data_IF_522753112638
#
_entry.id   IF_522753112638
#
_cell.length_a   1.000
_cell.length_b   1.000
_cell.length_c   1.000
_cell.angle_alpha   90.00
_cell.angle_beta   90.00
_cell.angle_gamma   90.00
#
_symmetry.space_group_name_H-M   'P 1'
#
loop_
_entity.id
_entity.type
_entity.pdbx_description
1 polymer ?
#
# COMPACT_ATOMS: atom_id res chain seq x y z
N UNK A 1 -14.21 -2.00 18.84
CA UNK A 1 -15.59 -2.21 17.58
C UNK A 1 -16.33 -0.48 17.60
N UNK A 2 -17.58 -0.62 18.96
CA UNK A 2 -18.43 0.25 18.84
C UNK A 2 -18.32 1.63 19.33
N UNK A 3 -16.80 1.33 19.91
CA UNK A 3 -16.17 2.84 20.57
C UNK A 3 -15.47 3.66 19.51
N UNK A 4 -14.64 3.05 18.80
CA UNK A 4 -13.68 3.10 17.70
C UNK A 4 -14.99 3.87 16.09
N UNK A 5 -16.12 2.48 15.63
CA UNK A 5 -17.18 3.30 15.04
C UNK A 5 -17.87 4.89 15.64
N UNK A 6 -18.30 5.25 16.91
CA UNK A 6 -18.52 6.37 17.75
C UNK A 6 -17.49 7.52 17.55
N UNK A 7 -16.51 6.83 17.51
CA UNK A 7 -15.42 8.22 17.23
C UNK A 7 -15.25 8.88 16.37
N UNK A 8 -15.44 7.40 14.95
CA UNK A 8 -15.20 7.95 13.60
C UNK A 8 -16.60 9.14 13.14
N UNK A 9 -18.11 8.40 14.03
CA UNK A 9 -18.84 8.98 13.34
C UNK A 9 -18.79 10.37 13.96
N UNK A 10 -17.96 10.89 15.26
CA UNK A 10 -18.29 12.52 15.93
C UNK A 10 -17.43 13.31 15.26
N UNK A 11 -16.52 13.02 14.42
CA UNK A 11 -15.32 13.57 13.77
C UNK A 11 -15.50 13.88 12.42
N UNK A 12 -15.71 14.91 11.77
CA UNK A 12 -16.47 15.64 10.64
C UNK A 12 -15.14 15.34 9.33
N UNK A 13 -13.88 15.42 9.84
CA UNK A 13 -12.70 14.94 8.60
C UNK A 13 -12.35 13.34 8.84
N UNK A 14 -13.01 12.82 9.84
CA UNK A 14 -13.12 11.10 9.46
C UNK A 14 -14.02 10.78 8.55
N UNK A 15 -15.41 11.67 8.88
CA UNK A 15 -16.85 11.24 8.18
C UNK A 15 -16.08 11.61 6.49
N UNK A 16 -15.71 12.71 5.99
CA UNK A 16 -15.18 13.08 5.09
C UNK A 16 -14.04 12.13 4.64
N UNK A 17 -13.22 11.35 5.00
CA UNK A 17 -12.46 10.75 4.71
C UNK A 17 -13.13 9.38 4.33
N UNK A 18 -13.99 8.89 5.25
CA UNK A 18 -15.17 7.75 5.00
C UNK A 18 -15.80 7.72 3.92
N UNK A 19 -16.31 8.97 3.47
CA UNK A 19 -17.21 9.11 2.44
C UNK A 19 -16.27 9.41 0.84
N UNK A 20 -15.22 9.84 0.93
CA UNK A 20 -14.01 10.27 0.33
C UNK A 20 -13.93 8.48 -0.34
N UNK A 21 -13.39 7.56 0.58
CA UNK A 21 -12.97 6.43 0.30
C UNK A 21 -14.39 5.23 -0.17
N UNK A 22 -15.39 5.23 0.13
CA UNK A 22 -16.77 5.05 0.16
C UNK A 22 -17.01 5.10 -1.60
N UNK A 23 -16.89 6.17 -1.93
CA UNK A 23 -16.97 7.13 -2.90
C UNK A 23 -16.22 6.11 -4.16
N UNK A 24 -14.84 5.77 -3.89
CA UNK A 24 -13.56 5.99 -4.77
C UNK A 24 -14.41 4.04 -4.96
N UNK A 25 -14.18 3.48 -3.46
CA UNK A 25 -14.51 2.05 -3.61
C UNK A 25 -15.84 1.89 -3.87
N UNK A 26 -16.65 2.64 -4.08
CA UNK A 26 -18.09 2.40 -5.19
C UNK A 26 -18.20 3.07 -6.18
N UNK A 27 -17.43 3.80 -6.68
CA UNK A 27 -17.09 4.00 -7.97
C UNK A 27 -16.03 2.83 -8.85
N UNK A 28 -15.05 2.23 -7.65
CA UNK A 28 -14.79 0.80 -8.61
C UNK A 28 -15.14 0.21 -8.86
N UNK A 29 -15.96 -0.63 -7.57
CA UNK A 29 -16.78 -1.51 -7.45
C UNK A 29 -17.98 -1.75 -8.54
N UNK A 30 -18.74 -0.52 -9.03
CA UNK A 30 -19.94 -0.12 -9.94
C UNK A 30 -19.73 0.36 -10.90
N UNK A 31 -18.63 1.11 -11.46
CA UNK A 31 -18.09 0.99 -12.44
C UNK A 31 -18.57 0.63 -13.89
N UNK A 32 -19.08 -0.45 -13.95
CA UNK A 32 -19.75 -1.17 -15.24
C UNK A 32 -21.10 -1.16 -15.38
N UNK A 33 -21.70 -0.08 -14.09
CA UNK A 33 -23.16 0.28 -14.16
C UNK A 33 -22.97 1.41 -14.74
N UNK A 34 -22.12 2.60 -13.73
CA UNK A 34 -21.95 4.57 -13.83
C UNK A 34 -21.19 4.40 -15.14
N UNK A 35 -20.69 3.85 -15.48
CA UNK A 35 -19.58 4.20 -16.42
C UNK A 35 -20.41 4.29 -17.88
N UNK A 36 -20.44 5.93 -18.29
CA UNK A 36 -21.42 6.24 -19.78
C UNK A 36 -20.98 5.30 -20.83
N UNK A 37 -19.65 4.99 -21.18
CA UNK A 37 -18.61 4.46 -22.56
C UNK A 37 -17.67 3.22 -21.72
N UNK A 38 -18.51 2.23 -21.16
CA UNK A 38 -17.31 0.58 -20.68
C UNK A 38 -16.68 0.61 -21.70
N UNK A 39 -16.92 0.51 -22.92
CA UNK A 39 -15.74 0.44 -24.38
C UNK A 39 -14.75 1.22 -23.74
N UNK A 40 -14.41 2.64 -23.67
CA UNK A 40 -13.69 3.39 -23.53
C UNK A 40 -12.05 2.91 -22.44
N UNK A 41 -12.56 2.14 -21.31
CA UNK A 41 -11.39 1.37 -20.56
C UNK A 41 -10.51 0.93 -21.38
N UNK A 42 -10.47 0.63 -22.51
CA UNK A 42 -9.48 -0.18 -23.40
C UNK A 42 -8.72 0.83 -24.13
N UNK A 43 -8.06 -0.02 -24.93
CA UNK A 43 -7.29 0.65 -26.57
C UNK A 43 -8.12 1.49 -27.13
N UNK A 44 -9.23 1.85 -26.88
CA UNK A 44 -10.28 2.46 -27.76
C UNK A 44 -9.57 3.70 -28.23
N UNK A 45 -9.98 4.20 -29.52
CA UNK A 45 -9.56 5.43 -30.12
C UNK A 45 -10.64 6.40 -31.07
N UNK A 46 -10.74 7.46 -30.66
CA UNK A 46 -12.42 8.18 -31.51
C UNK A 46 -11.61 9.28 -31.78
N UNK A 47 -10.75 9.69 -32.67
CA UNK A 47 -10.93 11.10 -33.27
C UNK A 47 -11.47 11.71 -33.52
N UNK A 48 -12.60 11.41 -33.64
CA UNK A 48 -13.84 12.27 -33.81
C UNK A 48 -14.03 13.40 -32.55
N UNK A 49 -14.03 12.69 -31.13
CA UNK A 49 -14.18 12.74 -30.32
C UNK A 49 -13.29 13.38 -29.47
N UNK A 50 -11.80 13.79 -30.34
CA UNK A 50 -10.52 14.20 -29.59
C UNK A 50 -10.75 15.70 -28.70
N UNK A 51 -10.09 15.34 -28.07
CA UNK A 51 -10.10 16.51 -26.64
C UNK A 51 -11.25 17.45 -26.77
N UNK A 52 -12.41 17.09 -26.51
CA UNK A 52 -13.69 17.77 -26.48
C UNK A 52 -13.94 18.16 -24.57
N UNK A 53 -14.12 19.46 -25.11
CA UNK A 53 -14.45 19.52 -23.30
C UNK A 53 -16.23 19.17 -22.77
N UNK A 54 -15.95 19.28 -21.16
CA UNK A 54 -17.22 18.96 -21.19
C UNK A 54 -18.62 19.05 -21.43
N UNK A 55 -19.23 18.11 -21.75
CA UNK A 55 -20.50 18.59 -22.46
C UNK A 55 -21.54 17.36 -21.96
N UNK A 56 -22.91 17.63 -22.19
CA UNK A 56 -24.27 16.47 -21.71
C UNK A 56 -23.80 14.97 -21.75
N UNK A 57 -23.01 14.61 -22.81
CA UNK A 57 -22.45 13.75 -23.70
C UNK A 57 -21.45 13.19 -22.68
N UNK A 58 -20.53 13.98 -22.26
CA UNK A 58 -18.92 13.41 -22.38
C UNK A 58 -18.96 14.31 -20.64
N UNK A 59 -18.95 13.98 -19.76
CA UNK A 59 -19.30 14.83 -18.34
C UNK A 59 -18.08 15.67 -17.84
N UNK A 60 -17.09 14.76 -18.33
CA UNK A 60 -15.84 15.53 -17.88
C UNK A 60 -15.55 15.31 -19.32
N UNK A 61 -15.45 15.82 -20.35
CA UNK A 61 -15.04 15.64 -21.68
C UNK A 61 -14.02 14.21 -21.93
N UNK A 62 -13.10 14.46 -22.92
CA UNK A 62 -12.82 13.89 -23.61
C UNK A 62 -10.89 13.79 -23.47
N UNK A 63 -10.55 12.46 -23.90
CA UNK A 63 -9.26 12.84 -23.39
C UNK A 63 -8.13 12.75 -24.88
N UNK A 64 -6.99 12.51 -25.32
CA UNK A 64 -6.08 12.91 -26.90
C UNK A 64 -6.46 12.09 -27.46
N UNK A 65 -7.64 10.85 -27.52
CA UNK A 65 -7.15 10.17 -28.35
C UNK A 65 -9.11 9.45 -28.18
N UNK A 66 -9.68 10.71 -27.77
CA UNK A 66 -11.58 10.64 -27.51
C UNK A 66 -12.29 9.72 -26.88
N UNK A 67 -11.58 9.27 -25.78
CA UNK A 67 -12.28 8.59 -24.46
C UNK A 67 -12.62 9.26 -23.36
N UNK A 68 -13.78 8.86 -23.24
CA UNK A 68 -14.47 9.58 -22.05
C UNK A 68 -13.79 9.41 -20.57
N UNK A 69 -13.50 10.77 -20.36
CA UNK A 69 -11.85 10.63 -18.93
C UNK A 69 -13.20 10.45 -17.58
N UNK A 70 -14.44 10.46 -17.72
CA UNK A 70 -15.50 9.73 -16.45
C UNK A 70 -15.32 8.76 -16.44
N UNK A 71 -15.32 7.95 -17.30
CA UNK A 71 -15.41 6.45 -17.53
C UNK A 71 -14.42 5.84 -17.33
N UNK A 72 -13.16 6.70 -17.90
CA UNK A 72 -12.07 6.15 -17.29
C UNK A 72 -11.03 6.32 -15.89
N UNK A 73 -11.59 7.14 -15.28
CA UNK A 73 -11.55 7.59 -14.27
C UNK A 73 -12.27 6.35 -12.64
N UNK A 74 -13.22 5.87 -13.29
CA UNK A 74 -13.77 5.32 -12.77
C UNK A 74 -13.36 3.66 -12.69
N UNK A 75 -12.92 3.45 -14.27
CA UNK A 75 -12.41 1.72 -14.05
C UNK A 75 -10.72 2.06 -13.42
N UNK A 76 -9.92 3.25 -13.55
CA UNK A 76 -8.66 3.38 -12.88
C UNK A 76 -8.84 3.22 -11.86
N UNK A 77 -10.30 3.41 -10.95
CA UNK A 77 -10.06 3.08 -9.01
C UNK A 77 -9.83 1.89 -9.39
N UNK A 78 -10.21 1.13 -10.07
CA UNK A 78 -9.92 -0.72 -9.71
C UNK A 78 -8.91 -0.81 -10.17
N UNK A 79 -7.76 -0.24 -10.80
CA UNK A 79 -6.29 -0.85 -11.07
C UNK A 79 -5.83 -0.05 -9.70
N UNK A 80 -5.76 1.05 -9.32
CA UNK A 80 -5.17 1.62 -8.19
C UNK A 80 -5.87 1.11 -6.79
N UNK A 81 -6.60 0.44 -6.34
CA UNK A 81 -7.04 -0.20 -5.20
C UNK A 81 -6.38 -1.61 -5.43
N UNK A 82 -6.26 -1.95 -6.63
CA UNK A 82 -6.04 -3.44 -6.28
C UNK A 82 -4.08 -4.06 -6.63
N UNK A 83 -3.41 -2.29 -7.17
CA UNK A 83 -2.21 -2.35 -6.52
C UNK A 83 -1.82 -2.06 -5.37
N UNK A 84 -2.45 -0.94 -4.73
CA UNK A 84 -2.50 -0.34 -3.38
C UNK A 84 -2.58 -1.87 -2.34
N UNK A 85 -4.15 -2.62 -2.62
CA UNK A 85 -4.17 -4.10 -1.94
C UNK A 85 -2.56 -5.26 -2.09
N UNK A 86 -2.28 -5.60 -3.36
CA UNK A 86 -1.27 -6.21 -3.73
C UNK A 86 -0.03 -5.35 -3.37
N UNK A 87 0.52 -4.66 -3.43
CA UNK A 87 1.49 -4.09 -3.14
C UNK A 87 1.94 -4.05 -1.29
N UNK A 88 0.97 -3.42 -0.47
CA UNK A 88 0.69 -3.55 0.59
C UNK A 88 0.68 -4.96 1.62
N UNK A 89 -0.22 -6.15 0.01
CA UNK A 89 -0.09 -7.44 1.45
C UNK A 89 1.37 -7.84 1.28
N UNK A 90 2.21 -7.89 -0.25
CA UNK A 90 3.29 -8.00 -0.30
C UNK A 90 4.59 -7.29 0.65
N UNK A 91 4.57 -6.25 0.62
CA UNK A 91 5.23 -5.32 1.15
C UNK A 91 5.54 -5.39 2.49
N UNK A 92 4.39 -5.32 3.16
CA UNK A 92 4.13 -5.30 4.85
C UNK A 92 4.27 -6.53 5.46
N UNK A 93 3.84 -7.59 4.76
CA UNK A 93 4.71 -9.01 5.62
C UNK A 93 5.87 -9.10 5.74
N UNK A 94 7.06 -8.65 4.45
CA UNK A 94 8.43 -8.98 4.08
C UNK A 94 9.17 -7.98 5.24
N UNK A 95 8.49 -6.98 4.88
CA UNK A 95 8.95 -5.75 5.86
C UNK A 95 8.88 -5.84 7.39
N UNK A 96 7.65 -6.37 7.86
CA UNK A 96 7.45 -6.52 9.19
C UNK A 96 8.31 -7.60 9.73
N UNK A 97 8.69 -8.52 8.86
CA UNK A 97 9.76 -9.89 9.35
C UNK A 97 10.76 -9.79 9.18
N UNK A 98 11.47 -8.85 8.48
CA UNK A 98 12.23 -8.66 8.11
C UNK A 98 12.73 -7.67 9.23
N UNK A 99 12.06 -6.95 9.82
CA UNK A 99 12.15 -5.76 11.24
C UNK A 99 12.36 -6.67 12.46
N UNK A 100 11.67 -7.43 12.38
CA UNK A 100 11.18 -7.99 13.53
C UNK A 100 12.25 -8.56 13.75
N UNK A 101 12.93 -9.71 12.83
CA UNK A 101 14.06 -10.38 12.83
C UNK A 101 15.09 -9.55 13.47
N UNK A 102 15.73 -8.55 12.69
CA UNK A 102 16.75 -7.79 13.32
C UNK A 102 16.84 -7.14 14.05
N UNK A 103 15.48 -6.31 14.66
CA UNK A 103 15.27 -6.04 15.87
C UNK A 103 15.79 -6.84 16.86
N UNK A 104 14.95 -8.37 16.83
CA UNK A 104 14.95 -8.91 18.16
C UNK A 104 15.90 -10.03 17.84
N UNK A 105 16.60 -10.61 16.98
CA UNK A 105 17.57 -11.30 17.19
C UNK A 105 18.65 -10.92 17.37
N UNK A 106 19.29 -9.17 16.79
CA UNK A 106 20.57 -8.74 16.66
C UNK A 106 21.33 -9.33 15.75
N UNK A 107 22.63 -8.86 16.37
CA UNK A 107 23.68 -9.34 15.56
C UNK A 107 23.95 -9.35 14.62
N UNK A 108 24.78 -11.09 13.74
CA UNK A 108 24.49 -10.84 12.24
C UNK A 108 22.99 -10.47 11.50
N UNK A 109 22.02 -10.80 12.36
CA UNK A 109 20.71 -10.80 11.26
C UNK A 109 20.44 -8.73 11.11
N UNK A 110 20.75 -8.64 12.54
CA UNK A 110 20.58 -6.95 12.43
C UNK A 110 21.27 -6.23 11.58
N UNK A 111 22.82 -6.35 11.28
CA UNK A 111 23.84 -6.41 10.61
C UNK A 111 23.41 -6.74 8.84
N UNK A 112 23.22 -7.65 8.49
CA UNK A 112 22.97 -8.00 7.53
C UNK A 112 22.00 -7.82 6.93
N UNK A 113 20.67 -7.75 7.69
CA UNK A 113 18.98 -7.38 7.33
C UNK A 113 18.96 -5.94 6.67
N UNK A 114 19.41 -4.76 8.08
CA UNK A 114 19.52 -3.32 8.13
C UNK A 114 20.15 -2.87 6.36
N UNK A 115 21.64 -3.99 6.32
CA UNK A 115 22.20 -3.57 5.49
C UNK A 115 21.61 -3.98 4.41
N UNK A 116 20.79 -5.11 3.97
CA UNK A 116 20.14 -5.31 2.76
C UNK A 116 19.31 -4.30 2.68
N UNK A 117 18.31 -3.81 4.16
CA UNK A 117 17.31 -2.53 3.85
C UNK A 117 18.38 -1.29 3.51
N UNK A 118 19.18 -1.08 3.48
CA UNK A 118 19.56 0.39 3.75
C UNK A 118 20.29 0.34 1.84
N UNK A 119 20.91 -0.87 1.38
CA UNK A 119 20.73 -0.89 -0.18
C UNK A 119 20.09 -0.63 -0.83
N UNK A 120 18.43 -1.08 -0.77
CA UNK A 120 17.09 -0.74 -1.19
C UNK A 120 17.19 0.85 -0.99
N UNK A 121 16.98 1.52 0.31
CA UNK A 121 16.74 3.08 0.50
C UNK A 121 18.41 3.85 0.25
N UNK A 122 18.73 3.47 -0.61
CA UNK A 122 20.20 4.31 -1.04
C UNK A 122 19.78 4.74 -2.68
N UNK A 123 19.02 3.70 -3.05
CA UNK A 123 18.54 4.47 -4.46
C UNK A 123 17.34 5.08 -4.31
N UNK A 124 16.89 6.11 -4.99
CA UNK A 124 16.09 6.57 -5.35
C UNK A 124 14.64 5.82 -5.32
N UNK A 125 13.64 5.58 -4.86
CA UNK A 125 13.01 4.79 -5.26
C UNK A 125 11.51 4.78 -6.85
N UNK A 126 11.77 5.79 -7.64
CA UNK A 126 11.38 5.73 -8.63
C UNK A 126 12.42 4.85 -9.94
N UNK A 127 13.95 5.37 -9.60
CA UNK A 127 15.13 5.44 -10.22
C UNK A 127 14.93 3.57 -10.27
N UNK A 128 14.70 3.15 -8.98
CA UNK A 128 14.89 1.65 -8.78
C UNK A 128 13.40 0.87 -9.40
N UNK A 129 12.36 1.14 -9.40
CA UNK A 129 11.27 0.57 -10.02
C UNK A 129 11.26 1.07 -11.61
N UNK A 130 12.11 2.36 -12.14
CA UNK A 130 12.20 2.27 -13.63
C UNK A 130 13.27 0.88 -14.16
N UNK A 131 14.27 1.39 -13.22
CA UNK A 131 15.71 -0.02 -14.04
C UNK A 131 14.92 -1.33 -13.54
N UNK A 132 13.82 -2.06 -12.61
CA UNK A 132 13.34 -3.04 -12.75
C UNK A 132 12.64 -3.35 -14.07
N UNK A 133 11.63 -1.80 -14.22
CA UNK A 133 10.51 -2.26 -15.63
C UNK A 133 11.69 -2.16 -17.09
N UNK A 134 12.57 -1.92 -17.02
CA UNK A 134 13.54 -1.73 -18.09
C UNK A 134 14.32 -3.25 -18.32
N UNK A 135 14.31 -3.82 -17.31
CA UNK A 135 14.18 -5.48 -17.38
C UNK A 135 13.78 -6.63 -17.19
N UNK A 136 11.97 -6.31 -17.15
CA UNK A 136 11.17 -7.11 -17.56
C UNK A 136 10.35 -6.40 -18.60
N UNK A 137 9.10 -7.46 -19.06
CA UNK A 137 8.25 -6.70 -19.90
C UNK A 137 7.64 -5.94 -19.36
N UNK A 138 6.47 -4.65 -19.65
CA UNK A 138 6.13 -3.88 -19.34
C UNK A 138 4.19 -4.44 -18.93
N UNK A 139 4.31 -5.05 -18.12
CA UNK A 139 2.79 -5.83 -17.24
C UNK A 139 2.60 -5.03 -16.28
N UNK A 140 0.98 -5.09 -15.78
CA UNK A 140 0.96 -4.16 -14.42
C UNK A 140 1.47 -5.22 -13.64
N UNK A 141 1.48 -6.37 -13.60
CA UNK A 141 2.12 -7.52 -12.25
C UNK A 141 3.24 -6.75 -12.23
N UNK A 142 4.52 -6.63 -13.25
CA UNK A 142 5.78 -6.37 -13.38
C UNK A 142 6.08 -4.89 -12.53
N UNK A 143 5.23 -3.87 -12.90
CA UNK A 143 5.05 -2.90 -12.67
C UNK A 143 4.72 -2.85 -10.95
N UNK A 144 3.66 -3.58 -10.33
CA UNK A 144 3.03 -3.76 -8.41
C UNK A 144 4.13 -4.77 -8.10
N UNK A 145 4.85 -5.32 -8.93
CA UNK A 145 6.39 -6.00 -8.21
C UNK A 145 7.15 -5.28 -8.02
N UNK A 146 7.82 -4.68 -9.00
CA UNK A 146 8.39 -3.41 -9.20
C UNK A 146 8.68 -2.10 -7.75
N UNK A 147 7.02 -1.97 -7.97
CA UNK A 147 6.56 -1.50 -6.74
C UNK A 147 6.72 -1.27 -5.11
N UNK A 148 6.39 -2.65 -5.10
CA UNK A 148 6.63 -3.79 -3.79
C UNK A 148 7.94 -3.79 -3.53
N UNK A 149 8.89 -3.74 -4.28
CA UNK A 149 10.02 -3.78 -4.53
C UNK A 149 10.58 -2.36 -3.21
N UNK A 150 10.29 -1.84 -3.98
CA UNK A 150 10.45 0.06 -3.10
C UNK A 150 9.74 -0.11 -1.78
N UNK A 151 9.10 -0.69 -1.58
CA UNK A 151 7.78 -0.30 -0.36
C UNK A 151 8.40 -1.08 1.02
N UNK A 152 8.92 -2.36 1.22
CA UNK A 152 9.00 -3.44 1.82
C UNK A 152 10.27 -2.69 2.74
N UNK A 153 11.03 -2.13 2.39
CA UNK A 153 12.00 -1.93 3.33
C UNK A 153 12.19 -0.53 4.45
N UNK A 154 11.03 0.59 4.25
CA UNK A 154 10.09 1.73 4.75
C UNK A 154 9.51 0.85 5.86
N UNK A 155 8.70 -0.21 5.66
CA UNK A 155 8.37 -0.87 6.90
C UNK A 155 9.40 -1.78 7.70
N UNK A 156 10.27 -2.38 7.07
CA UNK A 156 11.39 -2.75 7.86
C UNK A 156 12.02 -2.21 8.35
N UNK A 157 12.31 -0.92 8.43
CA UNK A 157 12.84 0.19 8.98
C UNK A 157 11.93 0.66 10.09
N UNK A 158 10.93 0.66 10.13
CA UNK A 158 9.96 1.36 11.13
C UNK A 158 9.78 0.19 12.35
N UNK A 159 9.42 -1.03 11.68
CA UNK A 159 9.30 -2.37 12.75
C UNK A 159 10.34 -2.43 13.33
N UNK A 160 12.12 -2.31 13.01
CA UNK A 160 13.22 -2.67 13.13
C UNK A 160 13.16 -1.86 14.72
N UNK A 161 12.69 -0.49 14.14
CA UNK A 161 13.28 0.63 15.57
C UNK A 161 12.13 0.53 16.70
N UNK A 162 10.65 -0.40 16.25
CA UNK A 162 9.55 -0.30 17.41
C UNK A 162 10.42 -1.78 18.06
N UNK A 163 11.08 -2.35 17.61
CA UNK A 163 11.46 -3.58 17.79
C UNK A 163 12.44 -4.03 18.82
N UNK A 164 13.68 -2.80 18.48
CA UNK A 164 14.65 -2.96 18.92
C UNK A 164 14.17 -1.87 20.73
N UNK A 165 13.38 -1.33 21.04
CA UNK A 165 12.72 -0.87 21.77
C UNK A 165 12.10 -1.73 22.65
N UNK A 166 10.93 -2.60 22.17
CA UNK A 166 10.49 -3.39 22.84
C UNK A 166 11.25 -4.32 23.29
N UNK A 167 11.76 -4.93 22.58
CA UNK A 167 12.86 -6.36 23.16
C UNK A 167 13.35 -6.06 24.76
N UNK A 168 13.70 -4.89 25.29
CA UNK A 168 14.26 -4.84 26.83
C UNK A 168 12.83 -4.18 27.57
N UNK A 169 11.43 -4.30 27.37
CA UNK A 169 10.58 -4.06 28.14
C UNK A 169 10.25 -5.15 28.68
N UNK A 170 9.90 -4.98 29.96
CA UNK A 170 9.71 -5.75 31.31
C UNK A 170 8.76 -6.98 30.81
N UNK A 171 7.74 -6.97 29.98
CA UNK A 171 7.08 -8.15 29.43
C UNK A 171 7.49 -8.96 28.80
N UNK A 172 8.47 -8.42 27.67
CA UNK A 172 9.13 -9.47 26.60
C UNK A 172 10.18 -10.23 27.57
N UNK A 173 11.06 -9.77 28.60
CA UNK A 173 12.02 -10.34 29.18
C UNK A 173 11.05 -11.34 30.15
N UNK A 174 10.29 -11.08 30.64
CA UNK A 174 9.40 -11.53 31.24
C UNK A 174 9.23 -13.30 30.53
N UNK A 175 8.65 -13.02 29.19
CA UNK A 175 8.42 -14.55 28.22
C UNK A 175 9.12 -15.09 27.89
N UNK A 176 10.98 -14.35 27.97
CA UNK A 176 11.64 -15.19 27.84
C UNK A 176 12.11 -15.98 29.02
N UNK A 177 12.31 -15.62 30.22
CA UNK A 177 12.28 -16.07 31.07
C UNK A 177 11.50 -16.99 31.39
N UNK A 178 9.96 -17.19 30.79
CA UNK A 178 8.86 -18.11 31.35
C UNK A 178 9.28 -19.42 30.04
N UNK A 179 10.72 -18.83 28.76
CA UNK A 179 10.94 -19.98 28.22
C UNK A 179 9.63 -19.98 26.76
N UNK A 180 9.47 -18.79 26.74
CA UNK A 180 8.65 -18.36 25.36
C UNK A 180 9.48 -18.42 24.08
N UNK A 181 9.13 -19.23 23.37
CA UNK A 181 10.28 -19.50 21.94
C UNK A 181 10.60 -17.83 21.02
N UNK A 182 11.62 -17.82 20.23
CA UNK A 182 11.70 -16.71 19.89
C UNK A 182 11.07 -15.72 18.97
N UNK A 183 10.34 -17.14 18.32
CA UNK A 183 9.05 -16.96 17.35
C UNK A 183 7.72 -16.12 18.18
N UNK A 184 7.54 -16.73 19.05
CA UNK A 184 6.36 -16.51 20.15
C UNK A 184 6.47 -15.16 20.28
N UNK A 185 7.70 -14.61 21.06
CA UNK A 185 7.93 -13.34 21.34
C UNK A 185 7.84 -12.24 20.39
N UNK A 186 8.55 -12.48 19.27
CA UNK A 186 8.22 -11.58 17.87
C UNK A 186 6.94 -11.48 17.31
N UNK A 187 6.00 -12.92 17.13
CA UNK A 187 4.54 -12.38 17.03
C UNK A 187 3.75 -12.32 17.37
N UNK A 188 3.67 -12.76 19.31
CA UNK A 188 2.75 -12.49 20.21
C UNK A 188 2.86 -11.55 20.72
N UNK A 189 3.86 -11.38 21.07
CA UNK A 189 4.78 -10.24 22.42
C UNK A 189 4.76 -8.79 20.96
N UNK A 190 5.75 -8.81 20.71
CA UNK A 190 6.17 -7.33 19.74
C UNK A 190 5.53 -6.97 18.84
N UNK A 191 4.98 -8.34 18.20
CA UNK A 191 4.18 -7.20 16.58
C UNK A 191 2.91 -6.76 16.99
N UNK A 192 2.21 -7.35 18.05
CA UNK A 192 0.57 -6.85 18.31
C UNK A 192 1.03 -5.42 18.81
N UNK A 193 2.39 -4.54 19.43
CA UNK A 193 2.32 -3.39 19.83
C UNK A 193 2.89 -2.35 18.38
N UNK A 194 3.54 -3.01 17.61
CA UNK A 194 3.90 -2.47 16.63
C UNK A 194 2.59 -2.43 15.18
N UNK A 195 1.32 -2.83 15.76
CA UNK A 195 0.60 -2.97 14.48
C UNK A 195 -0.40 -1.78 14.06
N UNK A 196 -0.39 -0.81 15.54
CA UNK A 196 -0.74 0.68 15.37
C UNK A 196 -0.49 1.39 14.42
N UNK A 197 1.30 1.48 14.93
CA UNK A 197 2.24 2.33 13.95
C UNK A 197 2.41 2.10 12.54
N UNK A 198 2.37 0.62 12.37
CA UNK A 198 1.94 0.07 10.81
C UNK A 198 1.20 0.29 10.08
N UNK A 199 -0.38 0.39 10.43
CA UNK A 199 -1.31 0.69 10.22
C UNK A 199 -1.43 2.09 9.50
N UNK A 200 -0.38 3.09 10.85
CA UNK A 200 -0.54 4.08 10.07
C UNK A 200 0.42 4.87 9.15
N UNK A 201 1.28 3.94 9.02
CA UNK A 201 1.88 4.06 7.56
C UNK A 201 0.99 3.53 6.44
N UNK A 202 0.66 2.70 6.42
CA UNK A 202 -0.09 1.90 5.50
C UNK A 202 -1.27 3.56 4.80
N UNK A 203 -1.43 4.17 5.90
CA UNK A 203 -2.16 5.25 5.10
C UNK A 203 -1.55 6.47 4.58
#
# INVERSE_FOLDING_TARGET
MKRTLAILATNPLSLLGALLVALVVGGAVFADLIAPFPEHRGAVVDFVNFNKPPDGTYLMGTDLVGRDLFSRILYAYRISLMLGVVVLAIAVPIGVTVGLMAGYLGKWWDYGLMRLTDVFLSIPPLVLAMSIMGLVEPTLVNGMLAVTAMWWPWYARLVYAITRGEREEGYVLAAEVLGASRAHVMFREILPNAVPAILTKMT
#
